data_IF_924374125248
#
_entry.id   IF_924374125248
#
_cell.length_a   1.000
_cell.length_b   1.000
_cell.length_c   1.000
_cell.angle_alpha   90.00
_cell.angle_beta   90.00
_cell.angle_gamma   90.00
#
_symmetry.space_group_name_H-M   'P 1'
#
loop_
_entity.id
_entity.type
_entity.pdbx_description
1 polymer ?
#
# COMPACT_ATOMS: atom_id res chain seq x y z
N UNK A 1 23.03 10.00 19.22
CA UNK A 1 22.23 11.27 20.04
C UNK A 1 21.63 11.82 19.64
N UNK A 2 22.24 12.47 18.33
CA UNK A 2 21.53 14.05 18.09
C UNK A 2 20.32 13.39 17.01
N UNK A 3 20.28 12.79 16.35
CA UNK A 3 19.06 12.04 15.45
C UNK A 3 17.83 11.93 15.94
N UNK A 4 17.88 11.13 16.99
CA UNK A 4 16.72 10.72 17.93
C UNK A 4 16.50 12.39 18.94
N UNK A 5 17.63 13.41 19.18
CA UNK A 5 16.64 14.45 19.88
C UNK A 5 16.01 15.54 18.68
N UNK A 6 16.27 15.04 17.43
CA UNK A 6 15.60 16.44 16.13
C UNK A 6 14.61 15.51 15.99
N UNK A 7 14.54 13.95 15.99
CA UNK A 7 13.45 13.27 16.06
C UNK A 7 12.15 13.94 16.73
N UNK A 8 12.24 13.94 18.30
CA UNK A 8 12.09 14.24 19.26
C UNK A 8 11.34 15.70 19.47
N UNK A 9 12.18 17.06 18.98
CA UNK A 9 11.68 18.12 18.54
C UNK A 9 10.51 18.33 17.42
N UNK A 10 10.85 17.64 16.33
CA UNK A 10 9.54 17.41 15.33
C UNK A 10 7.70 16.99 15.58
N UNK A 11 8.20 15.91 16.78
CA UNK A 11 6.83 15.36 17.13
C UNK A 11 5.92 16.56 17.11
N UNK A 12 5.50 17.31 18.26
CA UNK A 12 4.62 18.28 17.94
C UNK A 12 4.17 18.89 16.70
N UNK A 13 5.29 19.88 15.30
CA UNK A 13 4.93 19.67 14.45
C UNK A 13 4.42 18.84 13.23
N UNK A 14 4.66 17.68 13.77
CA UNK A 14 4.40 16.31 12.83
C UNK A 14 3.17 16.24 13.15
N UNK A 15 2.15 16.15 14.54
CA UNK A 15 1.32 16.23 14.76
C UNK A 15 0.34 16.94 14.32
N UNK A 16 0.74 18.53 14.78
CA UNK A 16 -0.12 19.28 13.87
C UNK A 16 -0.57 19.23 12.81
N UNK A 17 0.54 18.56 11.85
CA UNK A 17 0.60 18.62 10.21
C UNK A 17 -0.35 17.31 10.64
N UNK A 18 -0.58 16.73 10.84
CA UNK A 18 -1.35 15.41 10.72
C UNK A 18 -3.02 15.63 11.09
N UNK A 19 -2.95 16.75 12.50
CA UNK A 19 -4.07 17.10 12.62
C UNK A 19 -5.23 18.24 11.33
N UNK A 20 -3.74 19.01 10.69
CA UNK A 20 -4.47 19.67 10.30
C UNK A 20 -4.94 19.17 8.55
N UNK A 21 -4.13 18.40 8.04
CA UNK A 21 -4.28 17.64 7.28
C UNK A 21 -5.65 16.73 7.58
N UNK A 22 -6.08 16.06 8.29
CA UNK A 22 -7.10 15.02 8.58
C UNK A 22 -8.39 16.96 8.96
N UNK A 23 -8.33 17.19 9.14
CA UNK A 23 -9.18 18.90 8.89
C UNK A 23 -9.56 19.40 7.81
N UNK A 24 -8.42 19.09 7.28
CA UNK A 24 -8.35 19.82 5.81
C UNK A 24 -9.44 18.73 4.76
N UNK A 25 -8.86 17.60 4.57
CA UNK A 25 -9.46 16.72 4.57
C UNK A 25 -11.02 16.13 4.24
N UNK A 26 -11.20 16.57 5.95
CA UNK A 26 -12.56 16.91 6.39
C UNK A 26 -13.17 17.84 5.72
N UNK A 27 -13.05 18.94 5.80
CA UNK A 27 -13.58 20.23 5.24
C UNK A 27 -13.52 20.01 3.69
N UNK A 28 -12.98 19.64 3.26
CA UNK A 28 -12.89 19.04 1.55
C UNK A 28 -14.01 18.26 1.13
N UNK A 29 -14.52 16.88 2.13
CA UNK A 29 -15.51 16.27 2.06
C UNK A 29 -16.67 16.64 2.54
N UNK A 30 -16.82 17.22 3.17
CA UNK A 30 -17.74 18.51 3.72
C UNK A 30 -18.30 19.13 2.87
N UNK A 31 -17.76 19.99 2.58
CA UNK A 31 -18.03 21.23 1.40
C UNK A 31 -17.62 20.99 0.23
N UNK A 32 -17.60 19.23 -0.29
CA UNK A 32 -17.57 19.05 -1.79
C UNK A 32 -18.30 19.73 -2.67
N UNK A 33 -19.38 20.21 -2.72
CA UNK A 33 -20.26 20.44 -3.47
C UNK A 33 -19.96 22.15 -4.04
N UNK A 34 -19.93 22.69 -2.51
CA UNK A 34 -19.42 24.44 -2.70
C UNK A 34 -18.18 24.25 -3.13
N UNK A 35 -16.93 23.44 -3.02
CA UNK A 35 -15.88 23.67 -3.73
C UNK A 35 -15.81 23.15 -5.09
N UNK A 36 -16.80 21.79 -5.57
CA UNK A 36 -16.85 21.99 -7.18
C UNK A 36 -17.83 23.18 -7.87
N UNK A 37 -18.40 24.03 -7.21
CA UNK A 37 -19.41 24.83 -8.07
C UNK A 37 -18.40 25.72 -7.69
N UNK A 38 -17.93 26.75 -6.60
CA UNK A 38 -16.61 27.59 -7.24
C UNK A 38 -15.74 26.75 -8.21
N UNK A 39 -15.26 25.76 -8.22
CA UNK A 39 -14.05 25.34 -9.51
C UNK A 39 -15.05 25.63 -10.65
N UNK A 40 -16.46 25.16 -10.90
CA UNK A 40 -16.92 25.19 -12.18
C UNK A 40 -16.96 26.68 -12.35
N UNK A 41 -17.02 27.73 -11.59
CA UNK A 41 -17.28 28.88 -12.07
C UNK A 41 -16.57 29.76 -12.50
N UNK A 42 -14.79 29.32 -12.17
CA UNK A 42 -13.46 29.69 -12.36
C UNK A 42 -12.80 29.37 -13.70
N UNK A 43 -13.16 28.28 -13.65
CA UNK A 43 -12.77 27.54 -14.71
C UNK A 43 -13.36 27.73 -15.99
N UNK A 44 -12.32 27.83 -17.18
CA UNK A 44 -12.80 27.61 -18.90
C UNK A 44 -13.21 26.09 -19.05
N UNK A 45 -14.54 26.17 -19.88
CA UNK A 45 -15.19 24.90 -20.31
C UNK A 45 -14.28 23.98 -20.86
N UNK A 46 -13.13 24.81 -21.69
CA UNK A 46 -12.22 23.43 -22.13
C UNK A 46 -10.73 22.69 -21.12
N UNK A 47 -10.97 23.50 -20.19
CA UNK A 47 -10.25 23.13 -19.10
C UNK A 47 -11.12 22.10 -17.89
N UNK A 48 -12.48 21.98 -18.04
CA UNK A 48 -13.51 21.21 -17.55
C UNK A 48 -13.47 20.12 -17.87
N UNK A 49 -13.87 19.99 -19.73
CA UNK A 49 -13.24 18.55 -20.43
C UNK A 49 -12.10 17.80 -19.73
N UNK A 50 -10.99 18.56 -19.65
CA UNK A 50 -9.77 17.86 -19.40
C UNK A 50 -9.91 17.57 -18.16
N UNK A 51 -10.27 18.16 -17.51
CA UNK A 51 -10.16 17.79 -15.68
C UNK A 51 -11.21 16.46 -15.48
N UNK A 52 -12.52 16.17 -16.12
CA UNK A 52 -13.08 15.36 -16.10
C UNK A 52 -12.72 13.76 -16.75
N UNK A 53 -12.13 14.37 -17.85
CA UNK A 53 -11.66 12.77 -18.30
C UNK A 53 -10.21 12.52 -17.18
N UNK A 54 -9.72 13.47 -16.91
CA UNK A 54 -8.57 13.14 -15.84
C UNK A 54 -8.92 12.35 -14.41
N UNK A 55 -10.01 13.05 -14.12
CA UNK A 55 -11.11 13.00 -12.79
C UNK A 55 -11.41 11.75 -12.69
N UNK A 56 -12.15 11.37 -13.81
CA UNK A 56 -12.83 9.92 -14.54
C UNK A 56 -11.25 8.51 -14.16
N UNK A 57 -10.22 9.36 -15.04
CA UNK A 57 -9.35 8.35 -15.41
C UNK A 57 -8.63 8.08 -13.87
N UNK A 58 -8.13 9.10 -13.02
CA UNK A 58 -8.07 8.43 -11.77
C UNK A 58 -8.63 7.66 -11.01
N UNK A 59 -9.68 8.44 -10.32
CA UNK A 59 -10.32 7.75 -9.70
C UNK A 59 -10.76 6.24 -10.06
N UNK A 60 -10.84 6.00 -11.70
CA UNK A 60 -11.05 4.14 -11.52
C UNK A 60 -9.24 3.73 -11.50
N UNK A 61 -8.51 4.34 -12.11
CA UNK A 61 -6.82 4.04 -11.44
C UNK A 61 -7.24 3.75 -10.26
N UNK A 62 -7.63 4.89 -9.02
CA UNK A 62 -7.09 4.55 -8.07
C UNK A 62 -8.38 3.35 -6.77
N UNK A 63 -9.32 3.47 -7.81
CA UNK A 63 -10.33 2.27 -7.27
C UNK A 63 -9.92 0.73 -7.95
N UNK A 64 -9.13 0.93 -9.02
CA UNK A 64 -8.60 -0.14 -9.63
C UNK A 64 -7.53 -1.28 -8.54
N UNK A 65 -6.53 -0.32 -8.28
CA UNK A 65 -5.79 -0.12 -7.54
C UNK A 65 -6.28 -0.73 -6.36
N UNK A 66 -6.91 -0.44 -5.48
CA UNK A 66 -7.82 -0.96 -4.33
C UNK A 66 -8.55 -1.91 -4.32
N UNK A 67 -8.98 -1.79 -5.36
CA UNK A 67 -9.46 -3.39 -5.41
C UNK A 67 -8.31 -4.89 -6.17
N UNK A 68 -6.95 -4.35 -6.48
CA UNK A 68 -6.05 -5.29 -7.06
C UNK A 68 -5.48 -5.71 -5.61
N UNK A 69 -5.63 -4.80 -4.72
CA UNK A 69 -4.62 -4.85 -3.33
C UNK A 69 -4.91 -5.46 -2.29
N UNK A 70 -6.73 -5.53 -2.33
CA UNK A 70 -7.51 -6.40 -1.62
C UNK A 70 -7.72 -8.04 -2.31
N UNK A 71 -7.30 -8.12 -3.46
CA UNK A 71 -7.24 -9.34 -4.42
C UNK A 71 -5.90 -10.26 -3.62
N UNK A 72 -4.16 -9.14 -3.64
CA UNK A 72 -3.09 -9.75 -3.59
C UNK A 72 -3.40 -9.78 -1.76
N UNK A 73 -3.56 -9.21 -1.35
CA UNK A 73 -3.79 -9.77 -0.07
C UNK A 73 -4.97 -10.34 0.74
N UNK A 74 -6.06 -11.30 -0.07
CA UNK A 74 -6.60 -12.93 -0.11
C UNK A 74 -5.29 -13.70 0.08
N UNK A 75 -4.39 -13.58 -1.21
CA UNK A 75 -3.55 -14.30 -1.34
C UNK A 75 -2.47 -14.66 -0.48
N UNK A 76 -2.18 -13.41 -0.23
CA UNK A 76 -1.01 -13.33 1.11
C UNK A 76 -1.47 -13.97 2.14
N UNK A 77 -2.49 -13.63 2.84
CA UNK A 77 -3.19 -14.07 3.97
C UNK A 77 -3.28 -15.47 4.05
N UNK A 78 -4.23 -16.07 2.72
CA UNK A 78 -4.12 -17.83 2.50
C UNK A 78 -2.69 -18.26 2.73
N UNK A 79 -1.42 -17.81 1.92
CA UNK A 79 -0.31 -18.19 1.98
C UNK A 79 -0.14 -18.24 3.57
N UNK A 80 -0.20 -17.33 4.49
CA UNK A 80 0.30 -16.72 5.60
C UNK A 80 -0.48 -17.64 6.79
N UNK A 81 -1.85 -17.99 6.56
CA UNK A 81 -2.82 -19.07 7.17
C UNK A 81 -2.27 -20.40 7.26
N UNK A 82 -1.71 -20.79 6.11
CA UNK A 82 -1.42 -22.59 5.57
C UNK A 82 0.36 -22.20 6.38
N UNK A 83 1.36 -21.11 6.10
CA UNK A 83 2.37 -21.48 6.70
C UNK A 83 2.29 -21.43 8.17
N UNK A 84 1.39 -20.59 8.76
CA UNK A 84 1.67 -20.82 10.44
C UNK A 84 0.50 -22.33 10.75
N UNK A 85 0.35 -22.63 10.31
CA UNK A 85 -0.74 -24.20 10.30
C UNK A 85 0.12 -25.07 10.37
N UNK A 86 1.36 -24.90 9.30
CA UNK A 86 2.35 -26.03 9.34
C UNK A 86 3.89 -25.74 10.40
N UNK A 87 3.48 -24.67 10.41
CA UNK A 87 4.45 -24.40 11.61
C UNK A 87 3.60 -24.33 13.14
N UNK A 88 2.94 -24.76 13.01
CA UNK A 88 1.47 -24.90 14.45
C UNK A 88 1.51 -23.76 15.07
N UNK A 89 1.83 -22.53 14.54
CA UNK A 89 1.50 -21.62 15.16
C UNK A 89 0.49 -21.28 16.22
N UNK A 90 -0.08 -20.92 17.55
CA UNK A 90 -0.70 -20.67 18.23
C UNK A 90 -1.35 -19.65 17.45
N UNK A 91 -2.75 -19.57 17.30
CA UNK A 91 -3.64 -18.39 16.71
C UNK A 91 -2.98 -17.70 15.76
N UNK A 92 -2.61 -18.81 14.97
CA UNK A 92 -2.45 -18.52 13.39
C UNK A 92 -2.75 -17.63 12.43
N UNK A 93 -3.92 -18.33 12.44
CA UNK A 93 -5.48 -17.49 11.86
C UNK A 93 -5.44 -16.03 11.91
N UNK A 94 -5.58 -15.44 13.54
CA UNK A 94 -5.66 -14.52 13.63
C UNK A 94 -4.66 -13.65 13.24
N UNK A 95 -3.21 -13.96 13.39
CA UNK A 95 -1.89 -13.30 13.38
C UNK A 95 -2.13 -12.76 11.84
N UNK A 96 -2.29 -14.29 11.08
CA UNK A 96 -2.36 -14.02 9.59
C UNK A 96 -3.23 -12.60 9.31
N UNK A 97 -4.54 -12.28 9.75
CA UNK A 97 -5.14 -11.29 9.49
C UNK A 97 -4.81 -10.12 10.31
N UNK A 98 -4.11 -10.20 10.76
CA UNK A 98 -3.57 -8.97 11.37
C UNK A 98 -2.05 -8.56 10.80
N UNK A 99 -1.22 -9.61 10.18
CA UNK A 99 -0.42 -9.05 9.03
C UNK A 99 -0.65 -8.56 7.87
N UNK A 100 -1.74 -9.23 7.56
CA UNK A 100 -2.75 -9.23 6.17
C UNK A 100 -3.02 -7.35 6.30
N UNK A 101 -3.86 -7.16 7.23
CA UNK A 101 -4.03 -5.72 7.34
C UNK A 101 -2.95 -5.12 7.67
N UNK A 102 -2.01 -5.14 8.26
CA UNK A 102 -0.62 -4.30 7.99
C UNK A 102 0.35 -4.23 6.52
N UNK A 103 -0.22 -5.31 5.85
CA UNK A 103 0.49 -5.16 4.76
C UNK A 103 -0.12 -4.55 3.38
N UNK A 104 -1.69 -4.43 4.12
CA UNK A 104 -2.30 -3.31 3.04
C UNK A 104 -1.85 -1.95 3.54
N UNK A 105 -1.17 -1.63 4.13
CA UNK A 105 -0.53 -0.54 4.36
C UNK A 105 0.87 -0.02 3.33
N UNK A 106 0.90 0.83 2.50
CA UNK A 106 2.37 0.78 1.59
C UNK A 106 3.41 0.66 2.27
N UNK A 107 3.58 1.13 3.79
CA UNK A 107 4.78 1.45 4.05
C UNK A 107 5.09 0.37 5.06
N UNK A 108 3.97 -0.89 5.18
CA UNK A 108 4.74 -2.24 6.24
C UNK A 108 4.29 -2.90 5.18
N UNK A 109 5.12 -4.15 5.06
CA UNK A 109 5.49 -4.92 4.05
C UNK A 109 4.49 -7.05 5.60
N UNK A 110 4.74 -7.70 4.94
CA UNK A 110 4.66 -8.66 5.78
C UNK A 110 6.38 -9.03 6.35
N UNK A 111 7.21 -8.34 5.35
CA UNK A 111 8.49 -8.63 6.58
C UNK A 111 8.77 -7.85 7.76
N UNK A 112 8.15 -6.62 7.77
CA UNK A 112 7.77 -5.76 9.43
C UNK A 112 7.67 -6.28 10.24
N UNK A 113 6.85 -7.64 9.92
CA UNK A 113 6.38 -8.30 11.57
C UNK A 113 7.45 -9.48 11.34
N UNK A 114 7.72 -9.98 10.67
CA UNK A 114 8.19 -11.47 10.15
C UNK A 114 9.39 -11.62 10.08
N UNK A 115 10.08 -10.71 9.99
CA UNK A 115 11.71 -10.34 10.62
C UNK A 115 12.32 -10.31 11.63
N UNK A 116 11.73 -9.31 12.63
CA UNK A 116 11.80 -9.02 13.91
C UNK A 116 11.07 -10.49 14.74
N UNK A 117 10.76 -11.43 14.33
CA UNK A 117 9.56 -12.68 14.78
C UNK A 117 11.06 -13.74 14.92
N UNK A 118 11.48 -13.52 13.15
CA UNK A 118 12.68 -14.54 13.25
C UNK A 118 13.43 -14.45 14.13
N UNK A 119 14.02 -13.26 14.03
CA UNK A 119 15.45 -12.75 15.32
C UNK A 119 14.96 -13.45 16.29
N UNK A 120 13.78 -12.73 17.29
CA UNK A 120 13.41 -13.29 18.47
C UNK A 120 13.51 -15.00 18.43
N UNK A 121 13.10 -15.46 17.39
CA UNK A 121 13.27 -17.18 17.82
C UNK A 121 14.69 -17.66 16.92
N UNK A 122 15.23 -16.89 16.50
CA UNK A 122 16.81 -17.42 16.50
C UNK A 122 17.58 -16.93 17.57
N UNK A 123 17.28 -15.97 18.54
CA UNK A 123 17.92 -15.40 19.78
C UNK A 123 17.37 -16.89 20.86
N UNK A 124 15.97 -16.98 20.61
CA UNK A 124 15.57 -18.28 22.17
C UNK A 124 16.06 -19.58 21.20
N UNK A 125 16.78 -19.76 20.60
CA UNK A 125 17.15 -21.09 20.12
C UNK A 125 16.01 -22.14 19.11
N UNK A 126 15.40 -21.35 18.38
CA UNK A 126 14.11 -21.74 18.07
C UNK A 126 14.39 -21.68 16.53
N UNK A 127 15.59 -22.34 15.81
CA UNK A 127 16.06 -21.99 14.42
C UNK A 127 15.15 -23.00 13.50
N UNK A 128 14.08 -23.46 13.80
CA UNK A 128 13.37 -24.68 12.56
C UNK A 128 12.04 -23.54 12.69
N UNK A 129 11.54 -22.71 13.88
CA UNK A 129 10.68 -21.64 13.47
C UNK A 129 11.18 -20.11 12.73
N UNK A 130 12.19 -19.80 13.35
CA UNK A 130 12.67 -18.86 12.76
C UNK A 130 13.12 -18.95 10.78
N UNK A 131 13.42 -20.01 10.78
CA UNK A 131 13.71 -20.89 9.14
C UNK A 131 12.37 -20.70 8.50
N UNK A 132 11.35 -21.30 9.60
CA UNK A 132 10.18 -21.45 8.28
C UNK A 132 9.49 -20.07 8.60
N UNK A 133 9.26 -19.23 9.29
CA UNK A 133 9.13 -17.68 8.95
C UNK A 133 9.77 -17.27 8.15
N UNK A 134 11.27 -17.23 7.54
CA UNK A 134 11.67 -16.51 6.44
C UNK A 134 11.51 -17.33 5.09
N UNK A 135 11.23 -18.67 5.11
CA UNK A 135 10.50 -18.94 4.15
C UNK A 135 9.01 -18.54 3.60
N UNK A 136 8.48 -19.25 4.82
CA UNK A 136 7.01 -17.86 4.13
C UNK A 136 7.13 -16.41 3.69
N UNK A 137 7.78 -16.23 4.12
CA UNK A 137 8.00 -14.16 3.94
C UNK A 137 8.97 -14.35 3.02
N UNK A 138 9.83 -15.37 1.79
CA UNK A 138 10.09 -15.63 0.93
C UNK A 138 9.37 -15.72 -0.22
N UNK A 139 8.27 -16.92 0.26
CA UNK A 139 7.71 -17.56 -0.96
C UNK A 139 6.57 -16.10 -1.09
N UNK A 140 6.07 -15.43 -0.21
CA UNK A 140 5.05 -14.79 -0.26
C UNK A 140 5.95 -13.22 -0.83
N UNK A 141 7.25 -13.00 -0.90
CA UNK A 141 7.24 -12.07 -1.97
C UNK A 141 7.61 -12.90 -3.54
N UNK A 142 8.00 -13.81 -3.65
CA UNK A 142 8.08 -14.32 -4.89
C UNK A 142 6.25 -14.16 -5.69
N UNK A 143 5.29 -14.85 -4.66
CA UNK A 143 4.18 -14.46 -4.87
C UNK A 143 3.73 -13.49 -5.38
N UNK A 144 4.07 -12.36 -4.49
CA UNK A 144 3.55 -11.08 -4.73
C UNK A 144 4.52 -10.45 -5.90
N UNK A 145 5.50 -10.64 -6.19
CA UNK A 145 6.56 -10.34 -7.81
C UNK A 145 5.68 -10.66 -8.84
N UNK A 146 5.16 -12.23 -8.94
CA UNK A 146 4.41 -12.80 -10.15
C UNK A 146 2.98 -12.10 -10.19
N UNK A 147 2.11 -12.24 -9.14
CA UNK A 147 0.98 -11.70 -9.25
C UNK A 147 0.43 -10.38 -9.43
N UNK A 148 1.47 -9.70 -8.37
CA UNK A 148 1.39 -8.09 -8.64
C UNK A 148 0.98 -7.35 -9.86
N UNK A 149 2.32 -7.38 -10.60
CA UNK A 149 1.96 -6.92 -12.03
C UNK A 149 1.15 -7.29 -12.79
N UNK A 150 0.38 -8.43 -12.57
CA UNK A 150 -0.94 -8.98 -13.52
C UNK A 150 -2.15 -8.48 -12.92
N UNK A 151 -2.54 -8.47 -11.55
CA UNK A 151 -3.38 -8.19 -11.27
C UNK A 151 -3.58 -6.59 -11.10
N UNK A 152 -2.60 -5.82 -11.13
CA UNK A 152 -2.67 -4.61 -10.78
C UNK A 152 -2.99 -4.02 -12.68
N UNK A 153 -2.06 -4.42 -13.41
CA UNK A 153 -2.51 -4.12 -14.44
C UNK A 153 -3.99 -4.42 -15.19
N UNK A 154 -4.24 -5.44 -15.09
CA UNK A 154 -5.68 -6.02 -15.30
C UNK A 154 -6.80 -5.30 -14.99
N UNK A 155 -6.50 -4.68 -13.39
CA UNK A 155 -7.43 -4.03 -12.88
C UNK A 155 -7.38 -2.05 -13.18
N UNK A 156 -6.02 -1.61 -13.94
CA UNK A 156 -5.81 -0.30 -13.92
C UNK A 156 -6.66 -0.06 -15.29
N UNK A 157 -6.32 -1.41 -16.12
CA UNK A 157 -6.66 -0.65 -17.42
C UNK A 157 -6.14 -0.53 -18.46
N UNK A 158 -4.52 -0.59 -18.27
CA UNK A 158 -3.48 0.25 -18.96
C UNK A 158 -2.53 -0.75 -19.71
N UNK A 159 -3.50 -0.78 -21.06
CA UNK A 159 -2.83 -1.38 -21.81
C UNK A 159 -0.88 -2.09 -21.21
N UNK A 160 -0.54 -2.76 -21.95
CA UNK A 160 1.20 -3.05 -21.78
C UNK A 160 1.69 -2.20 -22.64
N UNK A 161 1.78 -2.53 -23.68
CA UNK A 161 1.97 -1.53 -25.01
C UNK A 161 2.04 -0.09 -24.34
N UNK A 162 1.28 1.35 -24.29
CA UNK A 162 1.28 2.61 -23.69
C UNK A 162 1.90 2.14 -22.66
N UNK A 163 2.34 1.71 -21.60
CA UNK A 163 3.13 1.52 -20.54
C UNK A 163 4.43 1.51 -20.69
N UNK A 164 4.89 0.20 -21.67
CA UNK A 164 6.17 0.21 -22.36
C UNK A 164 6.93 1.37 -22.55
N UNK A 165 5.91 1.93 -23.98
CA UNK A 165 6.21 3.10 -24.87
C UNK A 165 6.62 4.50 -23.86
N UNK A 166 5.67 4.74 -23.19
CA UNK A 166 5.99 5.56 -21.59
C UNK A 166 7.27 5.92 -20.84
N UNK A 167 7.35 4.22 -20.24
CA UNK A 167 8.88 4.28 -19.81
C UNK A 167 9.90 4.14 -21.23
N UNK A 168 9.68 4.10 -22.19
CA UNK A 168 10.80 4.37 -22.52
C UNK A 168 10.68 5.62 -23.12
N UNK A 169 9.87 6.47 -23.25
CA UNK A 169 10.00 7.84 -23.58
C UNK A 169 10.37 8.71 -22.64
N UNK A 170 9.76 8.27 -21.30
CA UNK A 170 10.92 8.44 -19.98
C UNK A 170 12.05 8.85 -19.62
N UNK A 171 12.27 7.13 -20.07
CA UNK A 171 14.21 7.03 -20.29
C UNK A 171 14.61 7.65 -21.58
N UNK A 172 14.14 8.53 -21.90
CA UNK A 172 15.26 8.95 -23.43
C UNK A 172 15.44 10.96 -23.05
N UNK A 173 14.32 10.70 -22.32
CA UNK A 173 14.12 12.41 -21.94
C UNK A 173 14.03 13.20 -21.37
N UNK A 174 14.78 12.15 -19.85
CA UNK A 174 14.95 12.33 -18.96
C UNK A 174 16.66 12.00 -18.48
#
# INVERSE_FOLDING_TARGET
VSAVGNFAKNIPTIIVGVIMCLLSSYFFVAQREEVIAAFRRYVPENFRKKWDVMYHSLTGAIGGYFKAQLKIEIWVYLLMLVGFLILRVRYGALISIGIAILDFLPVFGTGTVLWPWAVIKVLGGDFKMAIGLLIIWGVGQLLRQLIQPKIVGDSIGVPPLPTLFLIFIGYKVG
#
